data_IF_872048037305
#
_entry.id   IF_872048037305
#
_cell.length_a   1.000
_cell.length_b   1.000
_cell.length_c   1.000
_cell.angle_alpha   90.00
_cell.angle_beta   90.00
_cell.angle_gamma   90.00
#
_symmetry.space_group_name_H-M   'P 1'
#
loop_
_entity.id
_entity.type
_entity.pdbx_description
1 polymer ?
#
# COMPACT_ATOMS: atom_id res chain seq x y z
N UNK A 1 10.88 16.82 -2.36
CA UNK A 1 9.58 15.79 -2.72
C UNK A 1 8.80 17.04 -2.89
N UNK A 2 7.87 16.46 -3.67
CA UNK A 2 6.68 17.58 -4.53
C UNK A 2 5.66 18.20 -3.29
N UNK A 3 4.94 19.30 -3.41
CA UNK A 3 4.39 20.09 -2.49
C UNK A 3 3.45 19.16 -2.30
N UNK A 4 3.80 18.39 -0.95
CA UNK A 4 2.33 17.61 -0.18
C UNK A 4 1.02 18.04 0.11
N UNK A 5 1.16 19.54 0.35
CA UNK A 5 -0.31 20.44 0.40
C UNK A 5 -1.22 20.07 -0.55
N UNK A 6 -0.88 19.21 -1.75
CA UNK A 6 -2.42 18.61 -2.75
C UNK A 6 -2.26 17.34 -2.23
N UNK A 7 -1.53 16.99 -1.96
CA UNK A 7 -2.22 15.48 -1.70
C UNK A 7 -3.20 15.11 -0.63
N UNK A 8 -3.11 16.19 0.64
CA UNK A 8 -4.20 16.16 1.90
C UNK A 8 -4.84 16.68 1.22
N UNK A 9 -5.21 17.54 0.13
CA UNK A 9 -6.54 17.98 -0.20
C UNK A 9 -7.30 17.91 -1.49
N UNK A 10 -6.67 16.14 -1.88
CA UNK A 10 -6.95 15.81 -2.85
C UNK A 10 -7.90 14.38 -1.79
N UNK A 11 -8.98 14.41 -2.51
CA UNK A 11 -10.15 12.76 -1.99
C UNK A 11 -10.52 12.39 -3.12
N UNK A 12 -10.72 10.57 -2.73
CA UNK A 12 -11.04 9.57 -3.68
C UNK A 12 -10.44 9.44 -4.98
N UNK A 13 -11.13 9.79 -6.24
CA UNK A 13 -10.67 9.43 -7.56
C UNK A 13 -9.24 10.76 -7.55
N UNK A 14 -9.32 11.87 -7.47
CA UNK A 14 -8.65 13.04 -7.43
C UNK A 14 -6.81 12.69 -6.63
N UNK A 15 -7.05 12.37 -5.84
CA UNK A 15 -5.71 11.38 -4.70
C UNK A 15 -4.93 10.26 -5.51
N UNK A 16 -5.85 9.58 -6.34
CA UNK A 16 -5.16 8.22 -6.79
C UNK A 16 -4.71 9.08 -7.96
N UNK A 17 -5.10 9.65 -8.88
CA UNK A 17 -4.96 10.39 -10.39
C UNK A 17 -3.27 10.80 -9.53
N UNK A 18 -3.06 12.00 -8.53
CA UNK A 18 -1.99 12.35 -8.01
C UNK A 18 -1.20 11.64 -7.64
N UNK A 19 -1.43 10.50 -7.09
CA UNK A 19 -0.15 9.25 -6.53
C UNK A 19 0.27 8.87 -8.14
N UNK A 20 -0.63 8.19 -9.43
CA UNK A 20 -0.30 8.11 -9.99
C UNK A 20 0.99 9.19 -10.89
N UNK A 21 0.53 10.15 -10.89
CA UNK A 21 1.36 11.28 -11.40
C UNK A 21 2.97 11.48 -10.43
N UNK A 22 3.02 11.61 -9.19
CA UNK A 22 3.75 11.16 -8.36
C UNK A 22 4.99 9.82 -8.34
N UNK A 23 3.97 8.87 -9.00
CA UNK A 23 5.12 7.26 -9.49
C UNK A 23 5.31 7.55 -10.42
N UNK A 24 5.13 8.40 -11.56
CA UNK A 24 5.55 8.66 -12.98
C UNK A 24 6.41 9.29 -12.65
N UNK A 25 6.25 10.95 -11.79
CA UNK A 25 7.21 11.49 -11.75
C UNK A 25 8.80 11.05 -11.55
N UNK A 26 8.56 10.92 -10.18
CA UNK A 26 9.34 10.10 -9.45
C UNK A 26 10.14 8.53 -9.39
N UNK A 27 9.18 8.05 -10.78
CA UNK A 27 9.83 6.83 -10.96
C UNK A 27 11.53 6.42 -10.54
N UNK A 28 11.97 5.19 -10.52
CA UNK A 28 13.12 4.71 -9.92
C UNK A 28 14.02 5.93 -9.00
N UNK A 29 13.26 6.44 -8.39
CA UNK A 29 14.00 7.27 -7.64
C UNK A 29 13.61 6.28 -5.80
N UNK A 30 15.37 6.22 -5.46
CA UNK A 30 15.06 5.72 -4.59
C UNK A 30 15.27 6.58 -3.01
N UNK A 31 14.46 6.13 -1.77
CA UNK A 31 14.40 6.86 -0.71
C UNK A 31 14.79 5.83 0.21
N UNK A 32 15.86 6.33 0.91
CA UNK A 32 16.29 6.02 2.26
C UNK A 32 15.52 5.78 3.54
N UNK A 33 14.89 5.29 3.92
CA UNK A 33 14.23 5.06 4.96
C UNK A 33 14.87 5.40 6.53
N UNK A 34 14.70 6.03 7.72
CA UNK A 34 14.96 5.95 8.69
C UNK A 34 14.17 4.83 9.38
N UNK A 35 13.39 4.25 9.45
CA UNK A 35 12.58 3.22 10.01
C UNK A 35 11.41 2.17 8.89
N UNK A 36 11.95 1.10 8.57
CA UNK A 36 13.29 0.41 9.47
C UNK A 36 14.39 0.84 8.68
N UNK A 37 15.25 0.24 10.09
CA UNK A 37 16.57 0.85 9.92
C UNK A 37 17.28 0.06 8.61
N UNK A 38 18.28 0.84 7.40
CA UNK A 38 18.86 0.48 6.44
C UNK A 38 17.92 -0.12 4.84
N UNK A 39 16.57 0.32 5.27
CA UNK A 39 15.51 -0.44 4.16
C UNK A 39 15.19 0.62 3.04
N UNK A 40 15.05 0.22 2.01
CA UNK A 40 14.89 1.70 0.68
C UNK A 40 13.84 1.17 0.46
N UNK A 41 13.05 2.37 -0.03
CA UNK A 41 12.11 2.86 -0.91
C UNK A 41 12.26 3.22 -2.37
N UNK A 42 12.06 1.86 -3.42
CA UNK A 42 12.08 2.45 -4.69
C UNK A 42 10.82 2.77 -5.17
N UNK A 43 10.58 4.19 -6.01
CA UNK A 43 9.50 4.67 -6.42
C UNK A 43 9.14 3.45 -7.68
N UNK A 44 7.94 2.91 -7.77
CA UNK A 44 7.83 1.93 -9.20
C UNK A 44 6.57 1.80 -9.72
N UNK A 45 5.76 1.99 -10.52
CA UNK A 45 4.35 1.58 -10.63
C UNK A 45 4.55 -0.15 -10.54
N UNK A 46 3.33 -0.35 -10.68
CA UNK A 46 2.83 -2.05 -10.60
C UNK A 46 3.68 -2.78 -11.68
N UNK A 47 3.69 -2.32 -12.86
CA UNK A 47 4.50 -2.40 -14.27
C UNK A 47 5.82 -3.06 -13.54
N UNK A 48 6.54 -2.18 -13.02
CA UNK A 48 8.11 -2.20 -12.36
C UNK A 48 7.94 -3.29 -10.84
N UNK A 49 7.25 -3.97 -11.07
CA UNK A 49 7.43 -4.73 -9.86
C UNK A 49 6.99 -6.03 -10.00
N UNK A 50 8.24 -7.21 -9.64
CA UNK A 50 7.23 -8.68 -9.70
C UNK A 50 5.90 -8.80 -10.27
N UNK A 51 4.51 -7.74 -9.74
CA UNK A 51 3.52 -8.41 -9.80
C UNK A 51 3.58 -7.83 -11.36
N UNK A 52 4.32 -7.59 -12.66
CA UNK A 52 3.87 -6.96 -13.39
C UNK A 52 2.67 -7.41 -14.16
N UNK A 53 2.21 -7.07 -15.25
CA UNK A 53 0.82 -7.55 -15.12
C UNK A 53 -0.46 -8.39 -14.76
N UNK A 54 -0.32 -8.52 -13.33
CA UNK A 54 -1.13 -9.04 -12.01
C UNK A 54 -2.10 -7.78 -11.34
N UNK A 55 -2.84 -7.10 -12.61
CA UNK A 55 -3.84 -6.23 -12.10
C UNK A 55 -4.70 -6.82 -11.17
N UNK A 56 -5.66 -7.84 -11.51
CA UNK A 56 -6.25 -8.28 -10.86
C UNK A 56 -5.78 -8.86 -9.47
N UNK A 57 -4.56 -8.95 -9.31
CA UNK A 57 -4.12 -9.52 -8.11
C UNK A 57 -3.88 -8.31 -7.06
N UNK A 58 -3.76 -7.14 -7.63
CA UNK A 58 -3.67 -5.99 -6.87
C UNK A 58 -4.92 -5.62 -6.34
N UNK A 59 -6.14 -5.73 -7.62
CA UNK A 59 -7.78 -5.42 -7.19
C UNK A 59 -8.12 -6.58 -6.18
N UNK A 60 -7.80 -7.36 -6.21
CA UNK A 60 -7.91 -8.70 -4.81
C UNK A 60 -7.60 -7.82 -3.73
N UNK A 61 -6.30 -7.05 -3.69
CA UNK A 61 -5.61 -6.66 -2.37
C UNK A 61 -7.12 -5.42 -1.59
N UNK A 62 -7.25 -5.02 -2.47
CA UNK A 62 -8.28 -3.70 -2.35
C UNK A 62 -10.05 -4.03 -2.55
N UNK A 63 -9.79 -5.66 -1.97
CA UNK A 63 -11.33 -6.02 -2.14
C UNK A 63 -11.27 -7.61 -1.09
N UNK A 64 -10.23 -7.82 -0.54
CA UNK A 64 -10.35 -9.17 0.01
C UNK A 64 -9.35 -9.34 1.30
N UNK A 65 -8.56 -7.98 1.81
CA UNK A 65 -7.88 -7.93 2.66
C UNK A 65 -8.53 -6.64 3.77
N UNK A 66 -9.01 -5.60 3.07
CA UNK A 66 -9.17 -4.18 3.81
C UNK A 66 -10.73 -4.57 4.35
N UNK A 67 -11.68 -3.83 5.24
CA UNK A 67 -13.29 -4.13 5.67
C UNK A 67 -14.18 -3.40 4.57
N UNK A 68 -13.66 -2.86 3.82
CA UNK A 68 -14.29 -2.02 2.29
C UNK A 68 -12.77 -2.12 1.32
N UNK A 69 -14.06 -2.12 0.38
CA UNK A 69 -13.87 -2.44 -0.98
C UNK A 69 -13.13 -1.60 -1.56
N UNK A 70 -12.01 -1.16 -1.82
CA UNK A 70 -11.06 0.33 -2.42
C UNK A 70 -10.30 0.38 -3.17
N UNK A 71 -9.95 0.80 -4.16
CA UNK A 71 -8.75 1.09 -5.07
C UNK A 71 -7.34 1.24 -4.88
N UNK A 72 -6.51 0.23 -4.77
CA UNK A 72 -5.09 0.04 -4.14
C UNK A 72 -4.21 0.54 -5.47
N UNK A 73 -3.24 1.34 -4.97
CA UNK A 73 -2.43 1.97 -5.83
C UNK A 73 -1.32 1.65 -5.53
N UNK A 74 0.15 0.71 -6.68
CA UNK A 74 1.51 0.90 -6.17
C UNK A 74 2.41 2.09 -6.13
N UNK A 75 2.57 1.86 -4.96
CA UNK A 75 4.03 3.57 -5.05
C UNK A 75 5.30 2.96 -5.39
N UNK A 76 5.63 1.92 -5.05
CA UNK A 76 6.83 1.08 -5.08
C UNK A 76 6.88 -0.07 -4.50
N UNK A 77 8.32 -0.23 -4.49
CA UNK A 77 8.98 -1.47 -3.76
C UNK A 77 9.97 -1.34 -2.28
N UNK A 78 9.84 -1.77 -1.35
CA UNK A 78 10.67 -1.59 -0.32
C UNK A 78 11.70 -2.54 -0.14
N UNK A 79 13.09 -2.24 -0.05
CA UNK A 79 14.15 -3.14 -0.41
C UNK A 79 15.06 -3.24 1.10
N UNK A 80 15.66 -3.41 1.44
CA UNK A 80 16.21 -4.08 2.56
C UNK A 80 15.67 -4.42 3.98
N UNK A 81 14.55 -5.11 3.68
CA UNK A 81 13.94 -5.06 4.85
C UNK A 81 14.02 -6.77 4.76
N UNK A 82 13.85 -7.28 6.26
CA UNK A 82 13.53 -9.04 6.49
C UNK A 82 12.33 -9.05 6.04
N UNK A 83 12.01 -9.13 5.31
CA UNK A 83 10.82 -10.00 4.58
C UNK A 83 11.27 -11.12 3.52
N UNK A 84 10.41 -11.94 4.14
CA UNK A 84 10.54 -13.25 3.54
C UNK A 84 10.23 -13.68 1.98
N UNK A 85 9.40 -12.46 1.74
CA UNK A 85 9.36 -12.35 0.68
C UNK A 85 9.90 -11.43 -1.09
N UNK A 86 10.36 -12.33 -2.26
CA UNK A 86 11.03 -11.27 -2.81
C UNK A 86 10.82 -9.58 -3.37
N UNK A 87 9.83 -9.15 -2.70
CA UNK A 87 9.37 -7.89 -2.95
C UNK A 87 8.25 -7.12 -1.74
N UNK A 88 8.70 -6.50 -0.73
CA UNK A 88 7.74 -6.07 -0.23
C UNK A 88 7.23 -4.70 -0.72
N UNK A 89 5.73 -4.77 -1.78
CA UNK A 89 5.10 -4.30 -2.06
C UNK A 89 4.21 -2.57 -1.65
N UNK A 90 5.27 -1.54 -1.61
CA UNK A 90 4.28 -0.66 -0.65
C UNK A 90 3.00 0.23 -1.55
N UNK A 91 1.77 0.30 -1.35
CA UNK A 91 0.77 1.09 -2.05
C UNK A 91 -0.37 1.28 -0.69
N UNK A 92 -1.11 2.69 -1.65
CA UNK A 92 -2.08 3.34 -0.74
C UNK A 92 -3.25 3.15 -1.55
N UNK A 93 -4.67 3.69 -1.18
CA UNK A 93 -5.76 3.54 -1.37
C UNK A 93 -6.71 5.56 -1.22
N UNK A 94 -7.99 5.36 -1.48
CA UNK A 94 -8.98 6.38 -1.09
C UNK A 94 -8.44 6.96 0.56
N UNK A 95 -8.27 5.57 1.04
CA UNK A 95 -8.33 6.53 2.72
C UNK A 95 -7.15 7.31 3.07
N UNK A 96 -5.46 7.36 2.32
CA UNK A 96 -4.19 7.96 2.06
C UNK A 96 -3.40 7.28 3.35
N UNK A 97 -4.26 5.96 3.57
CA UNK A 97 -3.28 5.21 4.04
C UNK A 97 -1.82 4.63 3.03
N UNK A 98 -0.84 4.35 3.89
CA UNK A 98 0.02 3.59 3.62
C UNK A 98 0.17 1.97 3.83
N UNK A 99 -0.31 0.94 2.98
CA UNK A 99 -0.08 -0.37 3.09
C UNK A 99 1.27 -0.95 2.48
N UNK A 100 1.69 -2.12 3.26
CA UNK A 100 2.65 -2.86 2.56
C UNK A 100 2.37 -4.56 2.38
N UNK A 101 2.46 -4.79 1.39
CA UNK A 101 2.13 -6.03 0.90
C UNK A 101 3.41 -7.19 0.80
N UNK A 102 3.30 -7.94 1.90
CA UNK A 102 4.41 -9.39 1.98
C UNK A 102 4.76 -10.24 1.06
N UNK A 103 3.45 -10.24 0.18
CA UNK A 103 3.03 -11.73 -0.24
C UNK A 103 2.04 -12.57 0.33
N UNK A 104 1.58 -12.15 1.56
CA UNK A 104 0.46 -12.94 2.17
C UNK A 104 -0.32 -11.67 3.01
N UNK A 105 0.23 -10.95 3.26
CA UNK A 105 -0.38 -10.51 4.59
C UNK A 105 -0.59 -8.67 3.92
N UNK A 106 -1.19 -7.74 4.20
CA UNK A 106 -1.41 -6.24 4.04
C UNK A 106 -1.12 -5.52 4.87
N UNK A 107 -0.15 -5.12 5.60
CA UNK A 107 0.52 -4.35 6.82
C UNK A 107 0.45 -3.02 6.67
N UNK A 108 -0.47 -2.13 7.80
CA UNK A 108 -0.74 -1.00 7.57
C UNK A 108 0.31 -0.35 8.37
N UNK A 109 1.37 0.14 7.18
CA UNK A 109 3.08 1.04 7.71
C UNK A 109 2.67 2.45 8.06
N UNK A 110 1.79 3.38 7.24
CA UNK A 110 1.76 4.56 7.91
C UNK A 110 0.43 5.04 7.81
N UNK A 111 -0.45 5.94 8.36
CA UNK A 111 -1.22 6.52 8.56
C UNK A 111 -1.29 7.53 7.50
N UNK A 112 -0.52 8.12 6.78
CA UNK A 112 -0.37 9.19 5.48
C UNK A 112 0.99 9.16 4.90
N UNK A 113 1.18 9.62 3.78
CA UNK A 113 1.95 10.37 2.90
C UNK A 113 2.84 11.46 3.79
N UNK A 114 2.52 11.86 4.97
CA UNK A 114 3.25 12.58 5.44
C UNK A 114 4.58 11.87 5.90
N UNK A 115 4.24 10.43 7.01
CA UNK A 115 4.93 9.45 7.20
C UNK A 115 5.84 9.16 6.30
N UNK A 116 5.71 9.06 4.97
CA UNK A 116 6.78 8.67 3.88
C UNK A 116 7.59 9.58 4.00
N UNK A 117 7.38 11.08 3.53
CA UNK A 117 8.11 11.81 3.50
C UNK A 117 8.97 12.35 4.54
N UNK A 118 8.56 11.89 6.01
CA UNK A 118 9.35 12.08 7.33
C UNK A 118 10.16 10.40 7.31
N UNK A 119 10.38 9.35 6.37
CA UNK A 119 10.96 8.22 5.97
C UNK A 119 10.16 7.16 7.15
N UNK A 120 9.52 7.17 7.55
CA UNK A 120 8.86 6.58 8.79
C UNK A 120 8.08 5.46 8.17
N UNK A 121 7.72 4.18 8.17
CA UNK A 121 7.43 3.30 7.43
C UNK A 121 7.17 2.43 8.62
N UNK A 122 6.37 1.90 9.49
CA UNK A 122 6.30 0.66 10.65
C UNK A 122 5.85 -0.43 10.29
N UNK A 123 7.47 -1.17 9.69
CA UNK A 123 7.69 -2.25 9.32
C UNK A 123 8.83 -3.53 10.78
N UNK A 124 8.09 -4.18 10.59
CA UNK A 124 6.86 -5.21 10.74
C UNK A 124 5.89 -4.04 11.56
N UNK A 125 4.51 -4.25 10.88
CA UNK A 125 3.33 -3.11 11.43
C UNK A 125 2.73 -3.70 12.62
N UNK A 126 2.25 -3.08 13.68
CA UNK A 126 1.20 -2.95 14.59
C UNK A 126 0.10 -3.58 14.21
N UNK A 127 -0.57 -3.31 12.99
CA UNK A 127 -1.62 -3.97 12.70
C UNK A 127 -1.28 -4.58 10.90
N UNK A 128 -1.98 -5.62 10.90
CA UNK A 128 -1.65 -6.17 9.57
C UNK A 128 -3.20 -7.09 9.37
N UNK A 129 -3.76 -6.48 8.23
CA UNK A 129 -4.59 -7.48 7.39
C UNK A 129 -4.69 -8.92 6.56
N UNK A 130 -5.51 -9.88 6.21
CA UNK A 130 -5.20 -11.21 5.79
C UNK A 130 -6.00 -11.26 4.91
N UNK A 131 -6.20 -12.32 3.89
CA UNK A 131 -7.03 -12.91 2.92
C UNK A 131 -8.20 -13.27 3.30
N UNK A 132 -9.33 -12.05 3.13
CA UNK A 132 -10.60 -12.77 3.66
C UNK A 132 -10.53 -12.19 5.17
N UNK A 133 -10.30 -11.01 5.30
CA UNK A 133 -10.55 -10.24 6.63
C UNK A 133 -11.99 -9.41 5.83
N UNK A 134 -12.20 -9.24 5.29
CA UNK A 134 -13.42 -8.70 4.35
C UNK A 134 -14.73 -9.06 4.83
N UNK A 135 -14.46 -10.64 5.38
CA UNK A 135 -15.87 -11.47 5.43
C UNK A 135 -15.70 -11.72 7.37
N UNK A 136 -15.19 -11.13 7.87
CA UNK A 136 -14.76 -11.62 8.87
C UNK A 136 -16.54 -11.63 9.92
N UNK A 137 -16.87 -10.60 9.52
CA UNK A 137 -18.14 -10.25 9.89
C UNK A 137 -19.49 -11.12 9.45
N UNK A 138 -18.92 -11.42 8.51
CA UNK A 138 -20.43 -12.32 7.49
C UNK A 138 -21.26 -13.41 8.36
N UNK A 139 -21.55 -13.48 9.47
CA UNK A 139 -22.58 -14.47 10.42
C UNK A 139 -23.37 -15.23 9.37
N UNK A 140 -23.92 -15.95 8.91
CA UNK A 140 -25.02 -16.53 7.89
C UNK A 140 -26.18 -16.17 9.26
N UNK A 141 -27.25 -15.79 9.21
CA UNK A 141 -28.87 -15.63 9.63
C UNK A 141 -29.29 -16.87 9.35
N UNK A 142 -29.20 -18.20 9.60
CA UNK A 142 -29.61 -19.55 9.51
C UNK A 142 -30.89 -19.32 9.94
N UNK A 143 -31.81 -18.46 9.51
CA UNK A 143 -33.74 -18.89 9.62
C UNK A 143 -33.75 -19.91 9.31
N UNK A 144 -33.53 -20.93 10.38
CA UNK A 144 -34.25 -22.17 10.14
C UNK A 144 -35.78 -21.94 10.02
N UNK A 145 -36.51 -22.29 9.06
CA UNK A 145 -37.87 -21.76 9.31
C UNK A 145 -38.09 -23.70 9.44
#
# INVERSE_FOLDING_TARGET
MPDLQQCERAEGIKYLEWVSDFVSKYKNKHLSLKNPAGAMLRIAGLEDTMYRGKHDEVNGWGKFYLPKIVNMQVIGVVEGTSCPCDELVLMTCEDKKLYAYDGEELHLVASSFQQLRDKDLEYPASKSYYNGEAFKDMVRSSSVK
#
